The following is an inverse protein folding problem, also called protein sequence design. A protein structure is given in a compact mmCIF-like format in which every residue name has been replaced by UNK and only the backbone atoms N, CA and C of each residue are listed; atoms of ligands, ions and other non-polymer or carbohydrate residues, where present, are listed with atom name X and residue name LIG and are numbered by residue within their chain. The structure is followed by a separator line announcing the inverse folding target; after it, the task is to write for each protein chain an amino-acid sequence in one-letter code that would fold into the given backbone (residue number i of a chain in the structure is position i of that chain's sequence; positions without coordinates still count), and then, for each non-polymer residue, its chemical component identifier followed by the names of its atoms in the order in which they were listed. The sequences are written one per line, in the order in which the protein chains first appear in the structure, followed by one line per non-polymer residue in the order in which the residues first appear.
data_IF_447065344880
#
_entry.id   IF_447065344880
#
_cell.length_a   1.000
_cell.length_b   1.000
_cell.length_c   1.000
_cell.angle_alpha   90.00
_cell.angle_beta   90.00
_cell.angle_gamma   90.00
#
_symmetry.space_group_name_H-M   'P 1'
#
loop_
_entity.id
_entity.type
_entity.pdbx_description
1 polymer ?
#
# COMPACT_ATOMS: atom_id res chain seq x y z
N UNK A 1 12.59 2.08 -1.61
CA UNK A 1 12.14 2.46 -2.85
C UNK A 1 10.59 2.72 -2.77
N UNK A 2 9.92 4.05 -2.61
CA UNK A 2 8.53 3.93 -2.66
C UNK A 2 8.07 4.83 -3.57
N UNK A 3 7.26 4.68 -4.14
CA UNK A 3 6.29 5.56 -5.55
C UNK A 3 6.12 6.87 -4.84
N UNK A 4 6.09 8.22 -5.18
CA UNK A 4 5.69 9.20 -5.09
C UNK A 4 3.83 9.26 -4.95
N UNK A 5 3.68 8.60 -5.85
CA UNK A 5 2.20 8.55 -5.79
C UNK A 5 1.68 7.72 -4.29
N UNK A 6 2.33 6.46 -4.23
CA UNK A 6 2.10 5.95 -2.78
C UNK A 6 2.02 6.41 -1.45
N UNK A 7 3.14 7.13 -1.74
CA UNK A 7 3.93 7.94 -0.51
C UNK A 7 2.47 8.75 -0.18
N UNK A 8 2.03 9.48 -1.19
CA UNK A 8 1.31 10.95 -1.27
C UNK A 8 0.02 10.29 -0.33
N UNK A 9 -0.57 8.87 -1.01
CA UNK A 9 -2.12 8.48 -0.47
C UNK A 9 -1.84 7.59 1.10
N UNK A 10 -0.30 7.56 1.09
CA UNK A 10 -0.07 6.59 2.38
C UNK A 10 -0.66 7.45 3.93
N UNK A 11 -1.08 8.55 4.03
CA UNK A 11 -1.38 9.50 4.93
C UNK A 11 -2.76 8.99 5.54
N UNK A 12 -3.44 8.37 4.21
CA UNK A 12 -4.72 7.73 4.78
C UNK A 12 -5.20 6.64 5.31
N UNK A 13 -3.86 5.57 5.57
CA UNK A 13 -3.77 4.29 5.73
C UNK A 13 -2.78 4.49 7.31
N UNK A 14 -2.55 5.65 8.46
CA UNK A 14 -1.40 5.21 8.53
C UNK A 14 -2.45 5.07 10.05
N UNK A 15 -3.61 4.76 10.47
CA UNK A 15 -4.37 4.46 11.31
C UNK A 15 -4.95 2.89 11.29
N UNK A 16 -4.68 2.49 10.08
CA UNK A 16 -4.73 0.93 9.56
C UNK A 16 -3.68 0.21 9.80
N UNK A 17 -1.79 0.59 10.10
CA UNK A 17 -1.14 -0.42 9.95
C UNK A 17 -0.15 0.59 11.01
N UNK A 18 0.43 -0.46 11.71
CA UNK A 18 1.61 -0.40 12.94
C UNK A 18 2.54 0.55 11.23
N UNK A 19 3.49 1.75 12.02
CA UNK A 19 4.96 2.27 11.09
C UNK A 19 5.23 0.82 10.29
N UNK A 20 5.97 0.18 11.01
CA UNK A 20 6.42 -0.67 10.14
C UNK A 20 5.82 -1.51 8.87
N UNK A 21 5.38 -2.22 9.46
CA UNK A 21 3.64 -2.64 8.44
C UNK A 21 3.34 -1.43 7.20
N UNK A 22 3.32 0.36 7.51
CA UNK A 22 2.91 1.18 6.68
C UNK A 22 4.29 1.14 5.67
N UNK A 23 5.21 0.68 5.90
CA UNK A 23 6.39 1.04 5.04
C UNK A 23 6.41 -0.37 4.21
N UNK A 24 6.06 -1.47 4.80
CA UNK A 24 6.20 -2.44 4.15
C UNK A 24 4.94 -2.58 2.85
N UNK A 25 3.56 -1.98 3.37
CA UNK A 25 2.82 -1.98 2.36
C UNK A 25 2.90 -0.89 1.41
N UNK A 26 3.53 0.03 1.79
CA UNK A 26 4.11 1.00 0.96
C UNK A 26 5.28 0.80 -0.16
N UNK A 27 6.05 -0.23 0.17
CA UNK A 27 7.06 -1.02 -0.70
C UNK A 27 6.28 -1.88 -1.26
N UNK A 28 5.23 -2.73 -0.60
CA UNK A 28 4.45 -3.80 -1.94
C UNK A 28 3.78 -3.00 -2.96
N UNK A 29 3.05 -1.74 -2.51
CA UNK A 29 1.83 -1.17 -3.58
C UNK A 29 3.10 -0.64 -4.47
N UNK A 30 4.24 0.53 -4.31
CA UNK A 30 5.58 0.81 -4.90
C UNK A 30 5.37 -0.65 -5.62
N UNK A 31 6.08 -1.82 -5.85
CA UNK A 31 6.74 -2.92 -6.87
C UNK A 31 5.93 -3.28 -7.11
N UNK A 32 4.44 -3.64 -7.00
CA UNK A 32 2.92 -3.73 -7.91
C UNK A 32 3.08 -2.87 -9.10
N UNK A 33 3.30 -1.45 -8.72
CA UNK A 33 3.55 -0.72 -9.89
C UNK A 33 4.29 -0.47 -10.67
N UNK A 34 5.41 -0.75 -10.21
CA UNK A 34 7.43 -0.33 -11.05
C UNK A 34 7.46 -1.66 -11.51
N UNK A 35 7.31 -2.91 -10.77
CA UNK A 35 8.01 -4.13 -11.05
C UNK A 35 7.59 -5.26 -12.01
N UNK A 36 7.91 -5.64 -13.44
CA UNK A 36 7.54 -6.28 -14.24
C UNK A 36 6.92 -7.69 -14.03
N UNK A 37 7.80 -8.02 -12.60
CA UNK A 37 7.58 -9.12 -11.58
C UNK A 37 6.63 -9.18 -10.50
N UNK A 38 5.38 -9.43 -10.94
CA UNK A 38 4.74 -8.97 -9.30
C UNK A 38 4.47 -9.93 -8.33
N UNK A 39 5.56 -11.20 -8.26
CA UNK A 39 5.97 -11.96 -7.16
C UNK A 39 6.06 -11.49 -5.77
N UNK A 40 5.93 -11.39 -4.83
CA UNK A 40 6.72 -10.96 -4.09
C UNK A 40 8.40 -10.79 -3.74
N UNK A 41 8.65 -12.07 -3.83
CA UNK A 41 10.36 -12.32 -4.19
C UNK A 41 10.98 -10.94 -5.60
N UNK A 42 10.29 -11.43 -6.30
CA UNK A 42 10.08 -9.67 -7.45
C UNK A 42 10.78 -8.93 -6.89
N UNK A 43 9.32 -8.83 -6.07
CA UNK A 43 8.88 -6.95 -5.76
C UNK A 43 10.39 -6.80 -4.73
N UNK A 44 10.84 -7.45 -3.67
CA UNK A 44 11.84 -7.40 -2.77
C UNK A 44 12.74 -7.60 -3.70
N UNK A 45 13.20 -7.94 -4.50
CA UNK A 45 14.79 -8.05 -5.30
C UNK A 45 14.65 -6.41 -6.09
N UNK A 46 13.64 -5.83 -6.62
CA UNK A 46 13.68 -4.39 -6.58
C UNK A 46 13.51 -3.53 -5.44
N UNK A 47 13.50 -3.93 -4.08
CA UNK A 47 13.24 -3.17 -2.93
C UNK A 47 14.66 -3.50 -2.35
N UNK A 48 15.32 -4.59 -2.55
CA UNK A 48 16.50 -5.24 -1.72
C UNK A 48 17.77 -4.30 -1.77
N UNK A 49 18.02 -3.13 -2.52
CA UNK A 49 18.44 -1.43 -2.21
C UNK A 49 18.74 -1.37 -0.44
N UNK A 50 17.76 -1.24 0.02
CA UNK A 50 17.63 -1.38 1.45
C UNK A 50 17.91 -2.30 2.16
N UNK A 51 18.57 -3.08 2.76
CA UNK A 51 19.47 -3.92 3.39
C UNK A 51 18.37 -4.66 4.46
N UNK A 52 17.26 -4.25 4.88
CA UNK A 52 16.07 -4.17 5.77
C UNK A 52 15.19 -5.09 5.42
N UNK A 53 15.37 -6.33 5.77
CA UNK A 53 14.16 -7.19 6.18
C UNK A 53 13.44 -7.92 4.64
N UNK A 54 13.83 -8.87 3.74
CA UNK A 54 13.67 -9.52 2.98
C UNK A 54 12.28 -10.45 3.32
N UNK A 55 11.92 -10.54 4.79
CA UNK A 55 10.97 -11.36 5.83
C UNK A 55 9.58 -10.21 6.13
N UNK A 56 10.13 -9.04 5.89
CA UNK A 56 8.97 -7.97 5.94
C UNK A 56 7.78 -7.62 5.09
N UNK A 57 8.12 -7.73 4.09
CA UNK A 57 6.94 -8.14 3.02
C UNK A 57 6.04 -9.57 3.38
N UNK A 58 6.58 -10.50 3.46
CA UNK A 58 5.97 -11.73 3.76
C UNK A 58 5.13 -11.74 5.06
N UNK A 59 6.10 -11.13 5.92
CA UNK A 59 5.03 -11.24 7.60
C UNK A 59 4.08 -10.05 7.73
N UNK A 60 3.98 -9.10 6.92
CA UNK A 60 2.84 -7.98 6.11
C UNK A 60 1.65 -8.88 5.88
N UNK A 61 2.14 -9.81 4.36
CA UNK A 61 0.71 -10.52 3.76
C UNK A 61 0.55 -11.53 4.57
N UNK A 62 1.25 -12.39 5.42
CA UNK A 62 0.81 -13.65 6.31
C UNK A 62 0.69 -13.18 7.47
N UNK A 63 1.31 -12.53 8.28
CA UNK A 63 1.10 -12.34 9.92
C UNK A 63 0.45 -10.99 10.27
N UNK A 64 0.78 -10.35 9.53
CA UNK A 64 -0.02 -8.97 9.86
C UNK A 64 -1.44 -8.91 10.23
N UNK A 65 -1.79 -8.59 11.19
CA UNK A 65 -3.13 -8.78 11.33
C UNK A 65 -4.08 -8.09 11.08
N UNK A 66 -4.13 -7.73 9.82
CA UNK A 66 -4.78 -6.72 8.38
C UNK A 66 -6.16 -6.73 8.59
N UNK A 67 -6.86 -6.17 9.25
CA UNK A 67 -8.52 -6.27 9.18
C UNK A 67 -9.19 -5.26 7.86
N UNK A 68 -8.78 -6.40 6.84
CA UNK A 68 -9.71 -5.63 5.23
C UNK A 68 -10.69 -5.13 4.99
N UNK A 69 -11.67 -4.62 5.93
CA UNK A 69 -12.67 -4.24 6.25
C UNK A 69 -12.14 -2.60 6.84
N UNK A 70 -11.28 -2.30 7.39
CA UNK A 70 -10.49 -1.40 8.05
C UNK A 70 -9.85 -0.52 7.12
N UNK A 71 -9.33 -1.57 6.31
CA UNK A 71 -8.28 -1.15 4.25
C UNK A 71 -9.57 -0.68 3.74
N UNK A 72 -10.24 -1.34 3.94
CA UNK A 72 -11.33 -0.83 2.62
C UNK A 72 -12.14 0.93 3.02
N UNK A 73 -12.65 0.61 4.61
CA UNK A 73 -12.89 1.74 5.04
C UNK A 73 -11.40 2.94 4.70
N UNK A 74 -10.67 2.71 4.86
CA UNK A 74 -9.56 3.55 4.90
C UNK A 74 -9.71 4.02 3.13
N UNK A 75 -9.77 3.30 2.64
CA UNK A 75 -9.84 3.47 0.80
C UNK A 75 -10.57 4.38 0.42
N UNK A 76 -12.33 3.79 1.19
CA UNK A 76 -13.18 4.98 0.45
C UNK A 76 -13.15 6.24 0.99
N UNK A 77 -12.77 6.48 2.02
CA UNK A 77 -12.39 7.52 3.02
C UNK A 77 -11.21 8.75 1.89
N UNK A 78 -10.20 7.74 1.80
CA UNK A 78 -9.39 8.51 0.75
C UNK A 78 -9.87 8.94 -0.71
N UNK A 79 -10.81 8.12 -1.31
CA UNK A 79 -11.32 8.46 -2.46
C UNK A 79 -12.39 9.46 -2.25
N UNK A 80 -12.89 9.42 -1.16
CA UNK A 80 -13.78 10.95 -0.68
C UNK A 80 -13.14 12.11 -0.30
N UNK A 81 -12.33 12.03 -0.01
CA UNK A 81 -11.31 12.82 0.66
C UNK A 81 -10.35 13.56 -1.47
N UNK A 82 -10.54 13.07 -2.28
CA UNK A 82 -10.00 13.27 -3.75
C UNK A 82 -11.31 13.45 -4.28
N UNK A 83 -11.37 15.19 -5.04
CA UNK A 83 -12.48 15.51 -5.88
C UNK A 83 -12.47 14.78 -7.05
N UNK A 84 -11.71 14.49 -7.49
CA UNK A 84 -11.15 14.00 -8.58
C UNK A 84 -11.92 12.53 -8.95
N UNK A 85 -11.72 11.73 -7.43
CA UNK A 85 -12.27 10.27 -7.22
C UNK A 85 -13.60 10.04 -7.13
N UNK A 86 -14.27 11.00 -7.00
CA UNK A 86 -15.62 10.85 -6.62
C UNK A 86 -16.63 10.60 -7.41
N UNK A 87 -17.28 9.78 -7.10
CA UNK A 87 -17.96 8.79 -8.32
C UNK A 87 -19.30 9.92 -9.07
N UNK A 88 -19.16 10.11 -10.29
CA UNK A 88 -20.42 11.22 -10.46
C UNK A 88 -21.24 10.65 -10.43
N UNK A 89 -22.39 11.59 -9.84
CA UNK A 89 -23.78 11.37 -9.21
C UNK A 89 -24.32 10.91 -10.55
N UNK A 90 -25.07 9.96 -10.53
CA UNK A 90 -25.84 8.72 -11.95
C UNK A 90 -26.28 10.09 -12.58
N UNK A 91 -26.33 10.25 -13.49
CA UNK A 91 -27.05 11.51 -14.61
C UNK A 91 -27.86 11.18 -14.33
N UNK A 92 -29.36 12.00 -13.86
CA UNK A 92 -30.80 12.30 -14.16
C UNK A 92 -30.89 12.63 -15.96
#
# INVERSE_FOLDING_TARGET
MVAKIVEHYTEHYQEVFSPEALIEFQRYVSGLLVSENKTVEGINRICVFENRNQSGLNRLLIESPLDLSELDKARFAMMNSVKAMHMKPRGY
#
